data_IF_232105320058
#
_entry.id   IF_232105320058
#
_cell.length_a   1.000
_cell.length_b   1.000
_cell.length_c   1.000
_cell.angle_alpha   90.00
_cell.angle_beta   90.00
_cell.angle_gamma   90.00
#
_symmetry.space_group_name_H-M   'P 1'
#
loop_
_entity.id
_entity.type
_entity.pdbx_description
1 polymer ?
#
# COMPACT_ATOMS: atom_id res chain seq x y z
N UNK A 1 -4.49 20.10 -12.06
CA UNK A 1 -4.52 19.94 -10.44
C UNK A 1 -5.21 18.67 -9.82
N UNK A 2 -6.03 19.01 -10.36
CA UNK A 2 -7.77 17.68 -9.99
C UNK A 2 -6.87 16.22 -10.18
N UNK A 3 -6.25 15.90 -11.00
CA UNK A 3 -5.80 14.39 -11.41
C UNK A 3 -4.68 13.78 -10.66
N UNK A 4 -4.00 14.72 -9.67
CA UNK A 4 -3.04 14.33 -9.37
C UNK A 4 -3.86 13.91 -7.60
N UNK A 5 -5.12 14.80 -7.07
CA UNK A 5 -5.45 13.98 -6.01
C UNK A 5 -6.34 13.21 -5.58
N UNK A 6 -6.98 13.03 -7.34
CA UNK A 6 -7.51 11.59 -7.45
C UNK A 6 -6.38 10.45 -7.31
N UNK A 7 -5.46 10.63 -8.15
CA UNK A 7 -4.75 9.31 -7.62
C UNK A 7 -3.77 8.69 -6.61
N UNK A 8 -3.83 9.81 -5.55
CA UNK A 8 -3.08 10.07 -4.27
C UNK A 8 -4.29 9.02 -3.41
N UNK A 9 -5.83 9.64 -3.33
CA UNK A 9 -6.80 9.22 -2.79
C UNK A 9 -7.18 7.29 -3.73
N UNK A 10 -6.89 7.43 -4.46
CA UNK A 10 -6.82 5.98 -5.32
C UNK A 10 -5.65 4.85 -4.22
N UNK A 11 -4.37 5.34 -4.76
CA UNK A 11 -3.73 4.82 -3.79
C UNK A 11 -3.72 5.01 -2.43
N UNK A 12 -4.10 5.35 -1.76
CA UNK A 12 -4.31 5.47 -0.53
C UNK A 12 -5.41 4.53 -0.15
N UNK A 13 -6.51 4.36 -0.81
CA UNK A 13 -7.59 3.63 -1.21
C UNK A 13 -7.10 2.03 -1.04
N UNK A 14 -6.15 1.70 -2.25
CA UNK A 14 -5.31 0.43 -2.14
C UNK A 14 -4.46 0.46 -1.23
N UNK A 15 -3.98 1.05 -0.40
CA UNK A 15 -3.24 0.83 0.87
C UNK A 15 -4.06 0.20 1.84
N UNK A 16 -4.99 0.79 2.55
CA UNK A 16 -5.98 0.84 3.20
C UNK A 16 -6.45 -0.65 3.06
N UNK A 17 -7.23 -0.99 1.75
CA UNK A 17 -7.97 -2.44 1.48
C UNK A 17 -6.79 -3.26 1.50
N UNK A 18 -5.45 -3.55 1.26
CA UNK A 18 -4.48 -4.30 1.18
C UNK A 18 -4.02 -4.80 3.29
N UNK A 19 -3.55 -3.19 3.60
CA UNK A 19 -3.67 -3.91 5.15
C UNK A 19 -4.59 -4.50 5.87
N UNK A 20 -5.99 -3.99 5.39
CA UNK A 20 -6.94 -4.68 6.27
C UNK A 20 -7.42 -5.78 5.71
N UNK A 21 -6.66 -6.63 4.20
CA UNK A 21 -7.11 -7.80 4.11
C UNK A 21 -5.50 -8.93 4.64
N UNK A 22 -4.66 -7.76 4.74
CA UNK A 22 -3.29 -8.52 5.50
C UNK A 22 -3.16 -8.84 7.13
N UNK A 23 -4.19 -7.78 8.10
CA UNK A 23 -4.32 -8.02 8.94
C UNK A 23 -5.33 -8.94 9.56
N UNK A 24 -6.73 -9.51 8.81
CA UNK A 24 -7.58 -10.47 8.64
C UNK A 24 -7.41 -11.51 8.42
N UNK A 25 -5.73 -11.74 7.83
CA UNK A 25 -4.60 -13.04 7.32
C UNK A 25 -3.70 -13.01 8.12
N UNK A 26 -3.33 -12.03 9.18
CA UNK A 26 -2.64 -12.24 9.86
C UNK A 26 -1.01 -12.61 8.87
N UNK A 27 -1.25 -11.99 7.81
CA UNK A 27 0.09 -11.94 6.69
C UNK A 27 0.73 -10.59 6.59
N UNK A 28 2.14 -10.42 6.68
CA UNK A 28 2.52 -9.06 6.14
C UNK A 28 2.80 -9.18 4.70
N UNK A 29 3.00 -8.08 4.06
CA UNK A 29 2.55 -7.53 2.65
C UNK A 29 4.24 -7.08 2.68
N UNK A 30 4.93 -8.05 2.34
CA UNK A 30 6.06 -8.11 1.59
C UNK A 30 7.02 -8.07 0.03
N UNK A 31 5.50 -8.13 -0.58
CA UNK A 31 5.81 -8.16 -2.34
C UNK A 31 4.47 -7.85 -3.04
N UNK A 32 4.69 -7.69 -4.17
CA UNK A 32 3.86 -6.51 -5.13
C UNK A 32 2.57 -7.77 -5.72
N UNK A 33 2.83 -8.86 -5.41
CA UNK A 33 1.35 -9.95 -5.87
C UNK A 33 0.37 -9.57 -5.40
N UNK A 34 0.34 -9.40 -3.75
CA UNK A 34 -1.14 -9.35 -2.83
C UNK A 34 -1.47 -8.07 -3.61
N UNK A 35 -1.03 -7.11 -3.62
CA UNK A 35 -1.08 -5.90 -4.05
C UNK A 35 -2.04 -5.72 -5.53
N UNK A 36 -1.42 -6.62 -6.31
CA UNK A 36 -1.90 -5.94 -7.79
C UNK A 36 -2.98 -7.22 -7.66
N UNK A 37 -3.32 -8.58 -7.07
CA UNK A 37 -4.63 -8.99 -6.76
C UNK A 37 -5.95 -8.48 -6.67
N UNK A 38 -5.28 -7.63 -5.21
CA UNK A 38 -6.48 -6.47 -4.88
C UNK A 38 -6.43 -5.24 -6.00
N UNK A 39 -5.62 -4.67 -6.13
CA UNK A 39 -5.69 -3.80 -7.38
C UNK A 39 -6.42 -4.04 -8.37
N UNK A 40 -7.01 -5.17 -8.94
CA UNK A 40 -7.17 -5.61 -10.16
C UNK A 40 -8.74 -5.76 -10.07
N UNK A 41 -8.90 -6.07 -8.13
CA UNK A 41 -10.43 -6.28 -7.96
C UNK A 41 -11.13 -4.28 -7.80
N UNK A 42 -10.23 -4.07 -7.22
CA UNK A 42 -10.59 -2.23 -7.06
C UNK A 42 -10.75 -1.41 -8.33
N UNK A 43 -9.58 -1.68 -9.26
CA UNK A 43 -9.68 -0.75 -10.60
C UNK A 43 -9.66 -1.53 -11.65
N UNK A 44 -11.06 -2.32 -12.09
CA UNK A 44 -11.18 -3.24 -13.40
C UNK A 44 -11.21 -2.94 -14.42
N UNK A 45 -10.99 -1.57 -14.19
CA UNK A 45 -11.30 -0.93 -15.64
C UNK A 45 -9.61 0.17 -16.36
N UNK A 46 -8.71 -0.02 -15.30
CA UNK A 46 -7.45 0.41 -14.82
C UNK A 46 -6.40 -0.17 -15.98
N UNK A 47 -5.59 0.35 -16.86
CA UNK A 47 -4.74 -0.30 -17.82
C UNK A 47 -3.80 -0.85 -16.71
N UNK A 48 -3.16 -2.26 -17.01
CA UNK A 48 -2.17 -2.99 -16.70
C UNK A 48 -0.77 -1.92 -16.24
N UNK A 49 -0.57 -1.38 -17.03
CA UNK A 49 0.61 -0.30 -16.83
C UNK A 49 -0.01 0.60 -15.26
N UNK A 50 -0.82 1.26 -15.42
CA UNK A 50 -1.42 2.19 -14.39
C UNK A 50 -1.34 1.63 -13.14
N UNK A 51 -2.04 0.45 -12.90
CA UNK A 51 -2.29 -0.78 -11.66
C UNK A 51 -0.85 -0.98 -11.74
N UNK A 52 0.24 -1.31 -12.24
CA UNK A 52 1.36 -1.80 -11.67
C UNK A 52 2.04 -0.69 -11.13
N UNK A 53 2.07 0.62 -11.70
CA UNK A 53 2.20 1.59 -11.43
C UNK A 53 1.68 2.08 -9.31
N UNK A 54 0.62 1.89 -9.67
CA UNK A 54 -0.41 2.12 -8.08
C UNK A 54 -0.07 1.03 -7.27
N UNK A 55 0.36 0.10 -7.75
CA UNK A 55 0.85 -1.02 -6.69
C UNK A 55 2.11 -0.43 -6.58
N UNK A 56 3.37 -0.45 -7.48
CA UNK A 56 4.61 -0.19 -6.74
C UNK A 56 4.36 1.33 -5.68
N UNK A 57 3.91 2.14 -6.23
CA UNK A 57 3.79 3.19 -5.19
C UNK A 57 3.00 3.23 -3.77
N UNK A 58 1.86 2.07 -3.79
CA UNK A 58 1.34 1.78 -2.68
C UNK A 58 2.24 0.78 -2.01
N UNK A 59 3.45 -0.17 -2.40
CA UNK A 59 4.49 -1.21 -1.80
C UNK A 59 5.33 -0.23 -1.11
N UNK A 60 5.62 0.70 -1.83
CA UNK A 60 7.21 1.58 -1.40
C UNK A 60 6.05 2.55 -0.11
N UNK A 61 5.47 3.11 -0.51
CA UNK A 61 4.43 3.64 1.09
C UNK A 61 4.42 2.93 2.24
N UNK A 62 3.77 1.39 1.74
CA UNK A 62 3.81 0.67 2.73
C UNK A 62 5.11 0.03 3.49
N UNK A 63 6.34 -0.33 2.83
CA UNK A 63 7.68 -0.73 3.50
C UNK A 63 8.06 0.59 4.41
N UNK A 64 8.00 1.41 3.31
CA UNK A 64 8.67 2.48 4.41
C UNK A 64 7.68 3.15 5.43
N UNK A 65 7.08 2.87 5.74
CA UNK A 65 5.53 3.35 6.55
C UNK A 65 6.32 1.99 7.54
N UNK A 66 6.54 0.99 7.47
CA UNK A 66 6.93 -0.40 8.36
C UNK A 66 8.19 0.06 8.91
N UNK A 67 9.02 0.74 8.44
CA UNK A 67 10.41 1.27 8.36
C UNK A 67 10.60 1.93 9.67
N UNK A 68 9.89 3.12 9.67
CA UNK A 68 9.22 4.27 10.21
C UNK A 68 8.69 3.56 12.04
N UNK A 69 7.96 2.96 11.75
CA UNK A 69 7.15 2.16 12.98
C UNK A 69 8.37 1.39 13.34
N UNK A 70 8.89 0.65 12.86
CA UNK A 70 10.34 -0.02 13.29
C UNK A 70 11.07 0.80 14.21
N UNK A 71 11.69 1.68 13.52
CA UNK A 71 12.35 3.15 13.81
C UNK A 71 11.82 3.95 15.10
N UNK A 72 10.56 3.85 15.55
CA UNK A 72 9.98 5.01 16.24
C UNK A 72 10.05 3.95 17.61
N UNK A 73 9.74 2.64 17.14
CA UNK A 73 9.65 1.77 18.47
C UNK A 73 11.37 1.74 19.22
N UNK A 74 12.37 1.57 18.54
CA UNK A 74 13.54 1.44 19.02
C UNK A 74 14.08 2.54 19.81
N UNK A 75 13.57 3.79 19.69
CA UNK A 75 13.52 5.67 20.53
C UNK A 75 12.77 5.48 21.56
N UNK A 76 11.64 4.11 21.92
CA UNK A 76 11.08 4.58 23.07
C UNK A 76 11.35 3.38 24.16
N UNK A 77 12.61 2.64 23.51
CA UNK A 77 12.88 1.64 24.34
C UNK A 77 14.11 2.23 24.89
N UNK A 78 14.79 3.14 24.89
CA UNK A 78 16.17 3.80 25.61
C UNK A 78 15.99 5.04 26.15
N UNK A 79 14.39 5.22 27.00
CA UNK A 79 14.13 6.13 28.44
C UNK A 79 14.03 5.30 29.23
#
# INVERSE_FOLDING_TARGET
MMTIDKRRLEINKLIQEIRRDAVKKNKKIETIDPIIRKGRNLYPLMSREELLDYCRTALRVILSEDETQSQQTTLFAHI
#
